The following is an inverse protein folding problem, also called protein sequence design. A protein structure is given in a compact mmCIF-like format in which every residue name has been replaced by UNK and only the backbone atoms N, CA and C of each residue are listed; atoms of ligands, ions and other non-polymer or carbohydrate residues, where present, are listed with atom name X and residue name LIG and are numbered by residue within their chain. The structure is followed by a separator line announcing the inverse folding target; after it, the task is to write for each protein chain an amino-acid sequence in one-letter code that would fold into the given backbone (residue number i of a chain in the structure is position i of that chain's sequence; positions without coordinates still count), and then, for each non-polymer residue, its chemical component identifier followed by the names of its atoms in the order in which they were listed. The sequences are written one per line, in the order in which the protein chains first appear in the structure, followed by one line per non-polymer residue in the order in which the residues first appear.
data_IF_895572463987
#
_entry.id   IF_895572463987
#
_cell.length_a   1.000
_cell.length_b   1.000
_cell.length_c   1.000
_cell.angle_alpha   90.00
_cell.angle_beta   90.00
_cell.angle_gamma   90.00
#
_symmetry.space_group_name_H-M   'P 1'
#
loop_
_entity.id
_entity.type
_entity.pdbx_description
1 polymer ?
#
# COMPACT_ATOMS: atom_id res chain seq x y z
N UNK A 1 -1.69 11.16 -10.16
CA UNK A 1 -2.37 11.32 -9.41
C UNK A 1 -2.57 10.37 -8.07
N UNK A 2 -2.46 10.94 -7.01
CA UNK A 2 -2.31 10.62 -5.41
C UNK A 2 -3.75 10.88 -5.34
N UNK A 3 -4.84 9.43 -5.02
CA UNK A 3 -5.97 9.80 -4.45
C UNK A 3 -6.46 9.20 -2.92
N UNK A 4 -6.58 10.05 -2.17
CA UNK A 4 -6.45 9.72 -0.90
C UNK A 4 -7.83 9.09 -0.43
N UNK A 5 -7.83 8.34 0.56
CA UNK A 5 -9.15 7.83 1.12
C UNK A 5 -9.02 7.40 2.74
N UNK A 6 -10.65 7.90 2.72
CA UNK A 6 -9.94 7.74 4.40
C UNK A 6 -10.68 6.87 5.10
N UNK A 7 -10.23 6.15 5.93
CA UNK A 7 -10.49 4.69 6.26
C UNK A 7 -12.29 5.04 7.23
N UNK A 8 -13.26 4.25 7.31
CA UNK A 8 -14.01 3.96 7.42
C UNK A 8 -13.85 3.35 9.36
N UNK A 9 -12.98 2.17 9.40
CA UNK A 9 -12.60 2.09 10.13
C UNK A 9 -10.87 1.65 10.26
N UNK A 10 -10.13 2.98 11.12
CA UNK A 10 -9.09 3.04 11.38
C UNK A 10 -8.14 1.55 12.10
N UNK A 11 -7.13 1.41 11.33
CA UNK A 11 -6.09 0.36 11.68
C UNK A 11 -5.03 0.86 12.37
N UNK A 12 -4.88 -0.38 13.77
CA UNK A 12 -3.70 -0.28 14.22
C UNK A 12 -2.64 -0.85 14.19
N UNK A 13 -1.42 -0.61 13.60
CA UNK A 13 -0.18 -0.95 13.13
C UNK A 13 1.24 -0.41 13.99
N UNK A 14 1.91 -1.77 14.70
CA UNK A 14 3.49 -0.90 15.39
C UNK A 14 2.60 0.04 16.06
N UNK A 15 1.60 0.40 16.68
CA UNK A 15 1.17 1.50 17.66
C UNK A 15 0.66 2.53 17.19
N UNK A 16 0.70 2.47 16.06
CA UNK A 16 0.36 3.62 14.90
C UNK A 16 -0.69 3.71 14.71
N UNK A 17 -1.86 4.67 14.72
CA UNK A 17 -3.74 4.62 14.62
C UNK A 17 -3.64 5.30 12.77
N UNK A 18 -3.97 4.34 11.90
CA UNK A 18 -4.03 4.78 10.22
C UNK A 18 -5.27 5.40 10.37
N UNK A 19 -5.60 6.31 9.96
CA UNK A 19 -7.06 6.93 9.82
C UNK A 19 -7.16 6.91 7.90
N UNK A 20 -6.11 7.34 7.23
CA UNK A 20 -6.36 7.06 6.32
C UNK A 20 -4.88 6.36 5.24
N UNK A 21 -5.21 6.39 3.70
CA UNK A 21 -4.67 6.15 2.84
C UNK A 21 -4.20 6.38 1.41
N UNK A 22 -3.54 6.16 1.29
CA UNK A 22 -2.88 6.80 -0.56
C UNK A 22 -2.64 6.33 -1.32
N UNK A 23 -3.37 5.96 -2.14
CA UNK A 23 -3.34 5.05 -3.40
C UNK A 23 -2.43 5.55 -4.70
N UNK A 24 -1.52 5.17 -5.07
CA UNK A 24 -1.12 5.33 -6.51
C UNK A 24 -0.95 4.24 -7.42
N UNK A 25 -0.68 4.96 -8.75
CA UNK A 25 -0.21 3.74 -9.73
C UNK A 25 0.85 2.90 -9.67
N UNK A 26 1.04 1.70 -9.84
CA UNK A 26 2.20 0.95 -9.09
C UNK A 26 3.01 1.24 -10.55
N UNK A 27 4.40 0.90 -10.20
CA UNK A 27 5.54 1.64 -11.24
C UNK A 27 6.75 -0.27 -11.22
N UNK A 28 7.04 -0.40 -12.29
CA UNK A 28 8.10 -1.68 -12.58
C UNK A 28 8.81 -1.67 -11.65
N UNK A 29 9.39 -0.76 -10.41
CA UNK A 29 9.93 -0.82 -9.42
C UNK A 29 9.37 -1.52 -8.22
N UNK A 30 7.86 -1.53 -8.37
CA UNK A 30 7.31 -2.42 -7.53
C UNK A 30 6.56 -3.58 -7.79
N UNK A 31 6.35 -4.30 -8.88
CA UNK A 31 7.01 -5.47 -9.59
C UNK A 31 8.01 -5.62 -9.38
N UNK A 32 9.09 -5.47 -9.46
CA UNK A 32 10.74 -5.89 -8.73
C UNK A 32 10.29 -6.18 -7.70
N UNK A 33 10.31 -5.46 -6.73
CA UNK A 33 10.36 -5.32 -5.19
C UNK A 33 9.34 -6.95 -4.63
N UNK A 34 8.09 -7.17 -5.51
CA UNK A 34 7.24 -8.21 -5.19
C UNK A 34 7.91 -9.75 -5.31
N UNK A 35 8.34 -9.24 -6.62
CA UNK A 35 8.84 -10.83 -7.39
C UNK A 35 10.06 -11.00 -6.60
N UNK A 36 11.33 -10.20 -5.73
CA UNK A 36 12.46 -10.26 -4.74
C UNK A 36 11.99 -10.92 -3.63
N UNK A 37 10.52 -10.36 -3.34
CA UNK A 37 9.65 -10.43 -2.05
C UNK A 37 9.81 -12.45 -1.76
N UNK A 38 9.13 -12.63 -3.25
CA UNK A 38 8.54 -14.42 -3.53
C UNK A 38 6.92 -13.67 -3.44
N UNK A 39 6.33 -12.87 -3.45
CA UNK A 39 5.13 -12.31 -3.40
C UNK A 39 4.31 -12.62 -4.79
N UNK A 40 3.65 -12.98 -5.32
CA UNK A 40 2.75 -13.13 -5.75
C UNK A 40 1.79 -11.91 -6.80
N UNK A 41 0.93 -12.52 -7.68
CA UNK A 41 -0.19 -11.10 -7.68
C UNK A 41 -1.12 -10.46 -6.65
N UNK A 42 -1.05 -11.38 -5.68
CA UNK A 42 -1.69 -10.78 -4.24
C UNK A 42 -0.83 -9.51 -3.67
N UNK A 43 0.20 -10.57 -3.56
CA UNK A 43 1.28 -9.34 -3.01
C UNK A 43 1.59 -7.94 -3.91
N UNK A 44 1.46 -8.31 -5.42
CA UNK A 44 1.62 -7.41 -6.87
C UNK A 44 0.62 -6.40 -6.10
N UNK A 45 -0.92 -6.81 -6.07
CA UNK A 45 -2.17 -6.05 -5.81
C UNK A 45 -2.35 -4.99 -4.55
N UNK A 46 -1.50 -5.48 -3.36
CA UNK A 46 -1.53 -5.07 -2.26
C UNK A 46 -0.65 -3.42 -2.28
N UNK A 47 0.49 -4.09 -2.48
CA UNK A 47 2.13 -3.17 -2.72
C UNK A 47 1.18 -1.86 -4.08
N UNK A 48 0.68 -2.64 -5.10
CA UNK A 48 0.09 -1.23 -6.02
C UNK A 48 -1.23 -0.58 -5.32
N UNK A 49 -1.76 -0.80 -3.97
CA UNK A 49 -2.71 0.36 -3.17
C UNK A 49 -1.81 0.98 -2.21
N UNK A 50 -1.06 0.38 -1.55
CA UNK A 50 -0.34 0.93 -0.31
C UNK A 50 0.79 1.79 -0.29
N UNK A 51 0.38 3.21 -0.40
CA UNK A 51 1.40 3.94 -0.07
C UNK A 51 0.75 4.79 1.24
N UNK A 52 1.53 3.72 2.53
CA UNK A 52 1.56 5.16 3.69
C UNK A 52 2.79 6.26 3.31
N UNK A 53 2.18 7.75 3.97
CA UNK A 53 2.93 8.82 4.15
C UNK A 53 3.04 9.20 6.10
N UNK A 54 4.55 8.90 5.77
CA UNK A 54 4.70 9.41 7.54
C UNK A 54 3.76 10.85 7.78
#
# INVERSE_FOLDING_TARGET
MKQLFKLEYPITVNGETIEEISLRRPTVKDAKAVEQMGGGEIEFSIICLLVYQE
#
